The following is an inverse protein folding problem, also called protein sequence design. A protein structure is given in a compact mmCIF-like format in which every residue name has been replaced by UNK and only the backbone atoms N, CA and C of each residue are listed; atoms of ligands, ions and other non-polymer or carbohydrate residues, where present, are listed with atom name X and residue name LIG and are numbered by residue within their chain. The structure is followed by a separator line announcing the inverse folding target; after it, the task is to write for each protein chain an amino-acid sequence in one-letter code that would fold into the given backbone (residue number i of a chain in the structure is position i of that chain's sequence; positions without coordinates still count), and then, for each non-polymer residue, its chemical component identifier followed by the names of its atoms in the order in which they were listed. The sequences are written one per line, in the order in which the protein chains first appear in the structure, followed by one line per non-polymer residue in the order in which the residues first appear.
data_IF_225977748694
#
_entry.id   IF_225977748694
#
_cell.length_a   1.000
_cell.length_b   1.000
_cell.length_c   1.000
_cell.angle_alpha   90.00
_cell.angle_beta   90.00
_cell.angle_gamma   90.00
#
_symmetry.space_group_name_H-M   'P 1'
#
loop_
_entity.id
_entity.type
_entity.pdbx_description
1 polymer ?
#
# COMPACT_ATOMS: atom_id res chain seq x y z
N UNK A 1 -2.60 32.75 12.93
CA UNK A 1 -3.42 32.06 12.30
C UNK A 1 -3.37 30.70 12.20
N UNK A 2 -4.36 29.86 12.40
CA UNK A 2 -4.49 28.37 12.62
C UNK A 2 -3.72 27.90 11.46
N UNK A 3 -2.45 27.38 10.89
CA UNK A 3 -2.53 26.44 9.71
C UNK A 3 -3.39 25.66 9.76
N UNK A 4 -3.77 25.29 8.58
CA UNK A 4 -4.74 24.04 8.09
C UNK A 4 -4.48 23.97 6.41
N UNK A 5 -4.55 22.90 6.54
CA UNK A 5 -3.82 22.40 4.68
C UNK A 5 -5.10 21.06 4.62
N UNK A 6 -5.96 21.53 2.82
CA UNK A 6 -7.50 21.11 2.41
C UNK A 6 -6.90 19.30 2.31
N UNK A 7 -8.00 18.68 3.34
CA UNK A 7 -7.52 17.15 2.82
C UNK A 7 -7.71 16.88 1.02
N UNK A 8 -8.44 17.69 0.52
CA UNK A 8 -8.84 17.40 -0.89
C UNK A 8 -7.39 17.52 -1.74
N UNK A 9 -6.53 18.62 -1.32
CA UNK A 9 -5.62 18.89 -2.19
C UNK A 9 -4.44 17.76 -2.09
N UNK A 10 -4.38 17.42 -0.74
CA UNK A 10 -3.45 15.93 -0.51
C UNK A 10 -3.57 15.23 -1.41
N UNK A 11 -5.24 14.68 -1.31
CA UNK A 11 -5.79 13.47 -1.90
C UNK A 11 -5.61 13.25 -3.44
N UNK A 12 -5.48 14.35 -3.49
CA UNK A 12 -5.05 14.57 -5.37
C UNK A 12 -3.83 15.05 -5.93
N UNK A 13 -2.99 15.86 -4.78
CA UNK A 13 -1.78 15.28 -5.12
C UNK A 13 -1.33 13.67 -5.33
N UNK A 14 -1.66 13.00 -4.34
CA UNK A 14 -1.43 11.55 -4.05
C UNK A 14 -1.72 11.03 -4.82
N UNK A 15 -3.10 10.79 -5.67
CA UNK A 15 -3.73 11.07 -7.14
C UNK A 15 -2.69 10.86 -8.13
N UNK A 16 -2.09 12.28 -8.42
CA UNK A 16 -1.37 12.62 -9.23
C UNK A 16 0.21 12.24 -9.14
N UNK A 17 0.83 11.71 -7.79
CA UNK A 17 2.08 11.51 -7.83
C UNK A 17 2.22 9.90 -8.21
N UNK A 18 1.20 8.90 -7.85
CA UNK A 18 1.65 7.72 -8.17
C UNK A 18 1.40 7.68 -9.31
N UNK A 19 0.08 8.36 -10.01
CA UNK A 19 0.39 8.44 -11.70
C UNK A 19 1.62 8.93 -12.55
N UNK A 20 2.05 9.59 -12.01
CA UNK A 20 3.28 10.55 -12.42
C UNK A 20 4.56 9.05 -12.41
N UNK A 21 4.55 8.20 -11.40
CA UNK A 21 5.26 7.26 -11.05
C UNK A 21 5.09 6.07 -11.77
N UNK A 22 3.92 6.65 -12.77
CA UNK A 22 3.49 5.52 -13.64
C UNK A 22 2.55 3.73 -12.85
N UNK A 23 2.47 4.31 -12.20
CA UNK A 23 1.61 3.17 -10.68
C UNK A 23 0.01 3.92 -11.00
N UNK A 24 -0.42 2.13 -11.26
CA UNK A 24 -2.06 2.45 -11.50
C UNK A 24 -2.79 1.78 -10.00
N UNK A 25 -4.49 2.46 -10.18
CA UNK A 25 -4.91 1.39 -8.98
C UNK A 25 -5.11 0.19 -9.00
N UNK A 26 -5.51 -0.10 -10.61
CA UNK A 26 -6.04 -1.59 -11.16
C UNK A 26 -4.05 -2.21 -10.61
N UNK A 27 -3.27 -1.81 -11.01
CA UNK A 27 -2.22 -3.04 -10.73
C UNK A 27 -2.06 -2.84 -9.26
N UNK A 28 -2.39 -2.02 -8.14
CA UNK A 28 -2.08 -2.59 -7.09
C UNK A 28 -3.40 -3.97 -7.00
N UNK A 29 -4.65 -3.67 -6.97
CA UNK A 29 -5.88 -4.16 -7.36
C UNK A 29 -5.00 -5.88 -7.67
N UNK A 30 -4.81 -5.88 -8.28
CA UNK A 30 -4.30 -7.06 -8.50
C UNK A 30 -2.74 -7.55 -7.64
N UNK A 31 -2.54 -6.90 -7.02
CA UNK A 31 -1.49 -7.85 -5.94
C UNK A 31 -2.61 -8.02 -5.08
N UNK A 32 -3.48 -7.31 -4.76
CA UNK A 32 -4.76 -7.39 -3.81
C UNK A 32 -5.46 -8.90 -4.37
N UNK A 33 -5.49 -9.19 -5.35
CA UNK A 33 -6.35 -10.15 -6.14
C UNK A 33 -4.96 -11.42 -5.87
N UNK A 34 -4.23 -11.45 -6.17
CA UNK A 34 -3.08 -12.11 -5.83
C UNK A 34 -2.92 -12.78 -4.66
N UNK A 35 -3.02 -12.13 -3.92
CA UNK A 35 -2.75 -12.10 -1.84
C UNK A 35 -4.41 -12.89 -1.50
N UNK A 36 -5.38 -12.48 -1.99
CA UNK A 36 -6.39 -12.95 -1.92
C UNK A 36 -7.28 -14.20 -2.35
N UNK A 37 -6.87 -14.35 -3.45
CA UNK A 37 -8.14 -15.15 -3.98
C UNK A 37 -8.02 -16.88 -3.92
N UNK A 38 -7.20 -17.05 -3.26
CA UNK A 38 -6.81 -18.51 -2.48
C UNK A 38 -7.44 -18.92 -1.39
N UNK A 39 -8.13 -18.15 -0.90
CA UNK A 39 -8.72 -17.95 0.52
C UNK A 39 -10.16 -17.16 0.30
N UNK A 40 -10.47 -16.22 -0.66
CA UNK A 40 -11.62 -15.91 -1.13
C UNK A 40 -12.62 -16.04 -2.57
N UNK A 41 -12.88 -17.53 -3.42
CA UNK A 41 -13.05 -18.27 -4.41
C UNK A 41 -14.30 -16.81 -5.13
N UNK A 42 -15.12 -16.12 -4.68
CA UNK A 42 -15.25 -15.22 -5.83
C UNK A 42 -14.97 -13.98 -5.48
N UNK A 43 -14.42 -13.18 -5.19
CA UNK A 43 -13.35 -12.25 -4.98
C UNK A 43 -13.19 -11.75 -6.75
N UNK A 44 -13.82 -10.56 -6.55
CA UNK A 44 -13.62 -9.70 -7.80
C UNK A 44 -12.77 -8.37 -8.10
N UNK A 45 -12.08 -8.18 -9.36
CA UNK A 45 -10.96 -7.34 -9.47
C UNK A 45 -11.87 -6.08 -8.92
N UNK A 46 -13.10 -5.70 -8.83
CA UNK A 46 -13.35 -4.79 -8.87
C UNK A 46 -13.77 -4.40 -6.84
N UNK A 47 -14.08 -5.79 -6.13
CA UNK A 47 -13.86 -5.72 -4.79
C UNK A 47 -12.51 -5.24 -4.33
N UNK A 48 -11.60 -5.93 -5.03
CA UNK A 48 -9.87 -5.60 -4.81
C UNK A 48 -9.54 -3.83 -5.07
N UNK A 49 -10.06 -3.17 -5.90
CA UNK A 49 -9.95 -2.29 -6.24
C UNK A 49 -10.55 -1.08 -5.10
N UNK A 50 -11.35 -1.17 -4.89
CA UNK A 50 -13.04 -0.59 -4.14
C UNK A 50 -11.55 -0.38 -2.54
N UNK A 51 -11.39 -1.68 -2.25
CA UNK A 51 -10.46 -1.84 -1.29
C UNK A 51 -8.73 -0.86 -1.44
N UNK A 52 -8.46 -1.00 -2.59
CA UNK A 52 -7.27 -0.45 -2.71
C UNK A 52 -7.69 1.58 -2.80
N UNK A 53 -8.69 1.79 -3.07
CA UNK A 53 -9.00 3.20 -3.20
C UNK A 53 -9.81 3.32 -0.96
N UNK A 54 -10.37 2.80 -0.71
CA UNK A 54 -10.12 2.65 0.67
C UNK A 54 -9.20 3.07 1.61
N UNK A 55 -8.13 2.63 1.14
CA UNK A 55 -6.28 2.69 1.79
C UNK A 55 -6.40 4.14 1.31
N UNK A 56 -6.42 4.25 -0.07
CA UNK A 56 -5.78 5.33 -0.40
C UNK A 56 -6.34 7.17 0.46
N UNK A 57 -7.70 6.79 0.61
CA UNK A 57 -8.16 8.00 1.17
C UNK A 57 -8.08 7.80 2.73
N UNK A 58 -6.87 7.40 3.02
CA UNK A 58 -6.51 7.52 4.90
C UNK A 58 -5.96 8.71 4.69
N UNK A 59 -5.35 9.48 5.57
CA UNK A 59 -4.54 10.89 5.43
C UNK A 59 -2.75 10.00 5.77
N UNK A 60 -3.21 8.87 6.91
CA UNK A 60 -1.95 8.32 7.22
C UNK A 60 -1.12 7.65 5.92
N UNK A 61 -1.90 7.07 5.09
CA UNK A 61 -1.37 6.64 3.80
C UNK A 61 -0.29 7.72 2.79
N UNK A 62 -1.47 8.86 2.85
CA UNK A 62 -1.60 9.78 2.29
C UNK A 62 0.07 10.69 1.84
N UNK A 63 -0.19 10.59 3.38
CA UNK A 63 1.28 11.17 3.79
C UNK A 63 2.79 9.97 3.73
N UNK A 64 2.59 9.25 3.98
CA UNK A 64 3.14 7.95 3.54
C UNK A 64 3.71 7.87 2.14
N UNK A 65 2.61 7.81 1.21
CA UNK A 65 2.93 7.92 -0.14
C UNK A 65 3.81 9.21 -0.70
N UNK A 66 3.41 10.42 -0.29
CA UNK A 66 3.81 11.50 -0.60
C UNK A 66 5.33 11.84 -0.26
N UNK A 67 5.46 11.34 0.97
CA UNK A 67 7.11 11.52 1.88
C UNK A 67 7.79 10.29 1.07
N UNK A 68 7.45 9.11 0.62
CA UNK A 68 8.68 8.08 -0.53
C UNK A 68 8.67 8.50 -1.54
N UNK A 69 7.64 8.83 -2.17
CA UNK A 69 7.87 9.27 -3.57
C UNK A 69 8.91 10.66 -4.08
N UNK A 70 8.95 11.65 -2.82
CA UNK A 70 9.65 12.74 -2.48
C UNK A 70 11.11 12.48 -2.23
N UNK A 71 11.13 11.20 -1.60
CA UNK A 71 12.88 10.76 -1.78
C UNK A 71 13.45 10.64 -2.62
N UNK A 72 12.60 9.25 -3.10
CA UNK A 72 12.96 9.21 -4.40
C UNK A 72 13.10 9.70 -5.63
N UNK A 73 12.35 10.75 -6.00
CA UNK A 73 12.71 12.36 -7.05
C UNK A 73 13.78 12.75 -6.23
N UNK A 74 14.37 12.87 -4.84
CA UNK A 74 15.34 13.89 -4.30
C UNK A 74 16.47 13.17 -4.89
N UNK A 75 16.46 11.41 -4.39
CA UNK A 75 17.25 10.51 -4.55
C UNK A 75 17.89 10.75 -6.22
N UNK A 76 16.92 10.65 -7.32
CA UNK A 76 17.14 10.39 -8.65
C UNK A 76 17.58 12.33 -8.55
N UNK A 77 17.66 13.29 -8.26
CA UNK A 77 17.73 14.60 -8.80
C UNK A 77 19.73 14.64 -8.24
N UNK A 78 20.00 13.66 -7.06
CA UNK A 78 21.05 13.66 -6.73
C UNK A 78 21.01 14.90 -5.22
N UNK A 79 19.87 14.98 -4.99
CA UNK A 79 20.17 16.23 -4.03
C UNK A 79 20.02 15.75 -2.68
N UNK A 80 20.42 14.52 -2.00
CA UNK A 80 20.27 13.81 -0.52
C UNK A 80 21.90 14.05 -0.66
N UNK A 81 22.04 14.66 0.78
CA UNK A 81 23.36 14.46 1.24
C UNK A 81 24.03 12.69 1.50
N UNK A 82 25.36 13.18 1.11
CA UNK A 82 25.89 11.48 1.52
C UNK A 82 25.69 10.84 3.34
N UNK A 83 25.68 9.77 3.70
CA UNK A 83 25.77 8.64 2.88
C UNK A 83 24.14 8.26 1.96
N UNK A 84 23.37 9.15 2.47
CA UNK A 84 22.14 9.02 2.18
C UNK A 84 21.51 8.36 0.37
N UNK A 85 22.46 9.12 0.08
CA UNK A 85 22.01 9.25 -1.74
C UNK A 85 22.41 8.16 -2.14
N UNK A 86 23.59 7.27 -1.54
CA UNK A 86 23.89 5.88 -2.03
C UNK A 86 23.05 4.98 -1.15
N UNK A 87 23.02 4.89 -0.24
CA UNK A 87 22.09 4.31 0.35
C UNK A 87 20.40 3.87 -0.08
N UNK A 88 20.03 5.06 -0.79
CA UNK A 88 18.14 5.12 -1.21
C UNK A 88 18.57 4.76 -2.63
N UNK A 89 19.89 5.40 -3.60
CA UNK A 89 20.06 5.23 -4.91
C UNK A 89 20.54 3.64 -5.36
N UNK A 90 21.08 2.84 -4.32
CA UNK A 90 21.44 1.71 -4.07
C UNK A 90 20.24 0.73 -3.73
N UNK A 91 19.29 0.74 -3.37
CA UNK A 91 18.59 0.05 -2.17
C UNK A 91 18.99 -0.86 -1.55
N UNK A 92 19.77 -0.05 -0.50
CA UNK A 92 20.96 -0.63 0.07
C UNK A 92 20.36 -1.84 0.93
N UNK A 93 20.26 -3.27 1.31
CA UNK A 93 19.55 -3.98 2.36
C UNK A 93 19.56 -3.81 3.48
N UNK A 94 20.94 -2.74 4.31
CA UNK A 94 20.79 -2.71 5.44
C UNK A 94 19.76 -1.05 5.39
N UNK A 95 19.32 -0.34 4.62
CA UNK A 95 18.69 0.71 4.80
C UNK A 95 17.22 0.18 4.93
N UNK A 96 16.94 0.49 5.92
CA UNK A 96 15.17 -0.19 6.09
C UNK A 96 14.37 0.81 6.57
N UNK A 97 14.42 1.87 5.75
CA UNK A 97 13.55 3.50 6.26
C UNK A 97 12.38 3.22 5.60
N UNK A 98 12.58 2.71 4.15
CA UNK A 98 11.68 2.62 3.37
C UNK A 98 10.37 1.27 3.63
N UNK A 99 10.89 0.75 4.21
CA UNK A 99 9.87 -0.41 5.12
C UNK A 99 8.85 -0.31 6.07
N UNK A 100 9.75 0.93 7.47
CA UNK A 100 9.23 1.41 8.55
C UNK A 100 8.14 2.38 7.81
N UNK A 101 8.37 2.97 7.08
CA UNK A 101 7.66 3.99 6.18
C UNK A 101 6.20 3.27 5.93
N UNK A 102 6.29 1.94 4.64
CA UNK A 102 5.24 1.18 4.59
C UNK A 102 4.71 0.52 5.44
N UNK A 103 5.07 0.00 6.48
CA UNK A 103 4.40 -0.48 7.79
C UNK A 103 4.04 0.48 8.38
N UNK A 104 4.15 1.83 7.99
CA UNK A 104 2.87 3.00 8.48
C UNK A 104 1.10 2.50 8.08
N UNK A 105 1.50 2.53 6.94
CA UNK A 105 0.38 2.10 5.98
C UNK A 105 -0.27 0.57 6.70
N UNK A 106 0.71 -0.44 6.16
CA UNK A 106 0.08 -1.69 6.93
C UNK A 106 -0.64 -1.73 8.11
N UNK A 107 -0.02 -1.13 9.34
CA UNK A 107 -0.77 -0.59 10.65
C UNK A 107 -2.09 -0.61 10.40
N UNK A 108 -2.57 0.38 9.47
CA UNK A 108 -3.71 1.41 9.31
C UNK A 108 -5.19 0.54 9.77
N UNK A 109 -4.54 -0.99 8.98
CA UNK A 109 -5.68 -2.25 9.09
C UNK A 109 -5.22 -3.72 9.53
N UNK A 110 -4.65 -3.41 10.87
CA UNK A 110 -4.13 -4.48 11.41
C UNK A 110 -2.69 -5.34 10.94
N UNK A 111 -2.53 -6.20 12.17
CA UNK A 111 -1.39 -6.89 11.96
C UNK A 111 -1.30 -7.61 11.08
N UNK A 112 -2.20 -8.05 10.65
CA UNK A 112 -2.36 -9.49 9.76
C UNK A 112 -2.05 -8.72 8.22
N UNK A 113 -1.86 -8.05 8.05
CA UNK A 113 -1.05 -7.27 6.44
C UNK A 113 0.63 -7.25 6.81
N UNK A 114 1.23 -7.73 7.88
CA UNK A 114 2.39 -7.96 7.88
C UNK A 114 3.16 -8.62 7.27
N UNK A 115 2.20 -10.24 7.16
CA UNK A 115 2.62 -11.25 6.60
C UNK A 115 2.30 -11.04 5.35
N UNK A 116 1.30 -10.46 4.80
CA UNK A 116 0.83 -10.39 2.94
C UNK A 116 2.03 -9.66 2.83
N UNK A 117 2.35 -8.57 3.14
CA UNK A 117 3.42 -7.33 2.90
C UNK A 117 4.70 -7.95 2.81
N UNK A 118 5.49 -8.27 4.10
CA UNK A 118 7.10 -9.52 4.22
C UNK A 118 6.44 -10.70 2.56
N UNK A 119 5.49 -11.05 2.38
CA UNK A 119 5.30 -11.87 1.27
C UNK A 119 5.45 -11.91 -0.17
N UNK A 120 5.22 -10.44 -0.31
CA UNK A 120 4.65 -9.62 -1.68
C UNK A 120 5.96 -8.67 -1.82
N UNK A 121 6.29 -8.38 -0.85
CA UNK A 121 7.76 -7.74 -0.60
C UNK A 121 8.89 -8.44 -1.35
N UNK A 122 9.34 -9.53 -0.59
CA UNK A 122 9.93 -10.84 -0.95
C UNK A 122 9.66 -11.06 -2.64
N UNK A 123 8.68 -11.28 -3.21
CA UNK A 123 8.39 -11.79 -4.13
C UNK A 123 8.44 -11.28 -5.37
N UNK A 124 8.11 -9.73 -5.25
CA UNK A 124 7.79 -8.49 -6.07
C UNK A 124 6.95 -9.09 -7.18
N UNK A 125 5.54 -9.48 -7.24
CA UNK A 125 5.15 -9.69 -8.07
C UNK A 125 4.66 -8.65 -8.84
N UNK A 126 3.81 -8.12 -10.04
CA UNK A 126 3.57 -7.90 -11.03
C UNK A 126 4.05 -6.39 -10.96
N UNK A 127 3.17 -5.30 -10.49
CA UNK A 127 3.90 -4.45 -10.59
C UNK A 127 5.01 -3.77 -9.60
N UNK A 128 5.30 -4.55 -8.69
CA UNK A 128 6.29 -4.73 -7.99
C UNK A 128 7.57 -4.78 -8.33
N UNK A 129 7.87 -6.17 -9.40
CA UNK A 129 8.65 -6.73 -10.31
C UNK A 129 9.17 -5.51 -11.21
N UNK A 130 8.23 -4.76 -11.86
CA UNK A 130 8.49 -3.14 -12.75
C UNK A 130 9.11 -2.21 -11.88
N UNK A 131 8.64 -2.08 -10.72
CA UNK A 131 8.98 -1.07 -10.04
C UNK A 131 10.65 -1.20 -9.52
N UNK A 132 10.96 -2.52 -8.93
CA UNK A 132 12.17 -3.41 -8.80
C UNK A 132 13.23 -3.07 -10.23
N UNK A 133 13.12 -3.11 -11.15
CA UNK A 133 13.53 -2.72 -12.04
C UNK A 133 14.36 -1.45 -12.29
N UNK A 134 15.63 -1.75 -11.77
CA UNK A 134 16.59 -0.60 -12.21
C UNK A 134 16.94 -0.39 -13.55
N UNK A 135 16.29 -0.67 -14.26
CA UNK A 135 16.73 -0.50 -15.67
C UNK A 135 16.13 0.48 -16.36
N UNK A 136 14.87 1.19 -15.90
CA UNK A 136 14.18 2.71 -16.09
C UNK A 136 14.29 3.95 -16.23
N UNK A 137 15.63 4.33 -15.40
CA UNK A 137 16.13 5.01 -15.05
C UNK A 137 15.66 6.31 -13.90
N UNK A 138 14.71 5.69 -13.08
CA UNK A 138 13.95 6.02 -11.99
C UNK A 138 14.10 5.34 -10.46
N UNK A 139 14.63 5.87 -9.68
CA UNK A 139 14.66 5.56 -8.51
C UNK A 139 13.00 5.20 -7.55
N UNK A 140 12.86 3.60 -7.17
CA UNK A 140 11.48 3.48 -6.79
C UNK A 140 11.93 2.63 -5.19
N UNK A 141 13.15 2.60 -4.54
CA UNK A 141 13.45 2.67 -2.92
C UNK A 141 11.88 2.44 -2.53
N UNK A 142 11.66 3.76 -2.04
CA UNK A 142 10.50 3.97 -1.08
C UNK A 142 9.20 3.36 -1.83
N UNK A 143 8.89 3.57 -3.35
CA UNK A 143 7.87 3.43 -4.17
C UNK A 143 7.29 1.94 -4.41
N UNK A 144 8.04 0.96 -4.60
CA UNK A 144 7.76 -0.40 -4.20
C UNK A 144 7.38 -1.42 -2.52
N UNK A 145 7.92 -0.51 -2.02
CA UNK A 145 7.19 -1.10 -0.67
C UNK A 145 6.51 -0.45 -0.30
N UNK A 146 5.66 1.02 -0.64
CA UNK A 146 4.75 1.78 -0.50
C UNK A 146 3.42 0.96 -1.29
N UNK A 147 3.82 0.61 -2.22
CA UNK A 147 2.64 -0.24 -3.25
C UNK A 147 2.80 -1.55 -2.79
N UNK A 148 3.50 -2.21 -2.19
CA UNK A 148 3.03 -3.70 -1.50
C UNK A 148 2.70 -3.21 0.03
N UNK A 149 2.80 -1.93 0.39
CA UNK A 149 2.05 -2.25 1.83
C UNK A 149 0.47 -1.36 1.50
N UNK A 150 0.23 -0.94 0.59
CA UNK A 150 -1.12 -0.59 -0.10
C UNK A 150 -2.04 -1.74 -0.16
N UNK A 151 -1.41 -2.52 -1.18
CA UNK A 151 -2.08 -4.05 -1.51
C UNK A 151 -1.76 -4.95 -0.46
N UNK A 152 -0.87 -5.05 0.78
CA UNK A 152 -1.35 -5.45 1.86
C UNK A 152 -2.33 -5.55 3.10
N UNK A 153 -2.79 -3.80 2.83
CA UNK A 153 -3.70 -3.56 4.15
C UNK A 153 -4.89 -3.18 2.69
N UNK A 154 -4.81 -3.33 2.12
CA UNK A 154 -6.30 -3.50 0.99
C UNK A 154 -6.97 -4.85 1.40
N UNK A 155 -6.05 -5.78 0.97
CA UNK A 155 -5.90 -7.92 1.64
C UNK A 155 -6.35 -7.51 2.96
N UNK A 156 -5.97 -6.76 3.99
CA UNK A 156 -6.46 -7.12 5.46
C UNK A 156 -7.78 -6.56 5.47
N UNK A 157 -8.29 -5.32 5.28
CA UNK A 157 -9.37 -4.66 5.15
C UNK A 157 -10.39 -5.68 4.91
N UNK A 158 -10.00 -6.64 3.28
CA UNK A 158 -10.96 -7.69 2.68
C UNK A 158 -11.29 -8.84 3.49
N UNK A 159 -10.18 -9.20 4.38
CA UNK A 159 -10.26 -10.37 5.01
C UNK A 159 -10.98 -9.88 6.29
N UNK A 160 -10.91 -8.86 6.95
CA UNK A 160 -12.20 -8.13 8.19
C UNK A 160 -13.17 -7.95 7.39
N UNK A 161 -13.75 -7.80 6.51
CA UNK A 161 -15.04 -7.13 6.27
C UNK A 161 -15.51 -8.07 5.35
N UNK A 162 -15.37 -9.63 5.09
CA UNK A 162 -15.86 -11.15 4.75
C UNK A 162 -16.36 -11.58 5.95
N UNK A 163 -15.08 -11.50 7.17
CA UNK A 163 -15.06 -12.19 8.21
C UNK A 163 -16.54 -11.61 9.04
N UNK A 164 -16.75 -10.36 8.81
CA UNK A 164 -17.67 -9.57 9.63
C UNK A 164 -19.17 -9.86 9.33
N UNK A 165 -19.20 -10.32 8.40
CA UNK A 165 -21.13 -10.86 7.82
C UNK A 165 -20.72 -11.92 8.83
N UNK A 166 -21.39 -11.93 9.78
CA UNK A 166 -21.90 -12.78 10.79
C UNK A 166 -23.15 -13.28 10.21
N UNK A 167 -23.12 -15.19 10.20
CA UNK A 167 -24.69 -15.47 10.08
C UNK A 167 -25.75 -14.68 10.52
N UNK A 168 -26.84 -14.63 9.74
CA UNK A 168 -28.25 -14.13 10.32
C UNK A 168 -28.04 -14.55 12.19
N UNK A 169 -28.28 -14.37 13.07
CA UNK A 169 -28.57 -14.57 14.65
C UNK A 169 -29.89 -15.82 14.48
N UNK A 170 -29.76 -16.61 14.44
CA UNK A 170 -30.81 -17.67 14.79
C UNK A 170 -31.86 -17.12 15.38
N UNK A 171 -32.87 -16.56 15.33
CA UNK A 171 -33.64 -15.96 16.51
C UNK A 171 -33.94 -16.70 17.61
N UNK A 172 -33.96 -16.97 18.70
CA UNK A 172 -33.73 -17.63 20.08
C UNK A 172 -34.88 -18.42 19.86
N UNK A 173 -34.90 -19.50 19.76
CA UNK A 173 -35.78 -20.60 20.29
C UNK A 173 -36.44 -20.26 21.84
N UNK A 174 -37.52 -19.95 21.64
CA UNK A 174 -38.46 -19.43 22.31
C UNK A 174 -38.36 -21.14 23.57
N UNK A 175 -37.89 -20.55 24.64
CA UNK A 175 -38.23 -21.77 25.74
C UNK A 175 -39.65 -22.37 25.54
N UNK A 176 -39.75 -23.41 25.12
CA UNK A 176 -40.80 -24.35 25.54
C UNK A 176 -41.53 -24.48 26.99
N UNK A 177 -42.74 -24.44 26.85
CA UNK A 177 -43.48 -24.12 28.03
C UNK A 177 -43.47 -25.06 29.35
#
# INVERSE_FOLDING_TARGET
MKYSLDSAKVAEATREWLRKRNVRTEEIAELVMFLQNQYIPDLTLADCKESVERVLEKREVQNAILTGIQLDILCERGELFAPLQEMVKNDEGLYGVDEILAMSIVNIYGTIGYTNFGYIDKLKPGILERLNDKNDGYIHTFLDDIVGAIAAAASSRIAHTRTAVLPPRDEAESPAP
#
